data_IF_484167143684
#
_entry.id   IF_484167143684
#
_cell.length_a   1.000
_cell.length_b   1.000
_cell.length_c   1.000
_cell.angle_alpha   90.00
_cell.angle_beta   90.00
_cell.angle_gamma   90.00
#
_symmetry.space_group_name_H-M   'P 1'
#
loop_
_entity.id
_entity.type
_entity.pdbx_description
1 polymer ?
#
# COMPACT_ATOMS: atom_id res chain seq x y z
N UNK A 1 5.59 16.92 6.07
CA UNK A 1 5.80 15.60 5.89
C UNK A 1 6.55 14.37 6.40
N UNK A 2 6.53 13.17 6.88
CA UNK A 2 7.56 12.18 7.87
C UNK A 2 8.37 11.95 6.25
N UNK A 3 9.83 12.14 6.70
CA UNK A 3 11.03 11.68 6.05
C UNK A 3 11.05 10.19 5.67
N UNK A 4 11.14 10.03 4.08
CA UNK A 4 11.42 8.70 4.03
C UNK A 4 12.66 8.24 3.49
N UNK A 5 13.32 7.10 4.15
CA UNK A 5 14.07 6.35 3.56
C UNK A 5 13.77 5.09 2.44
N UNK A 6 14.88 5.50 1.27
CA UNK A 6 14.62 4.63 0.11
C UNK A 6 15.79 3.40 0.31
N UNK A 7 15.40 2.29 0.60
CA UNK A 7 16.24 0.93 0.65
C UNK A 7 15.60 -0.24 -0.50
N UNK A 8 16.53 -0.30 -1.48
CA UNK A 8 15.96 -0.94 -2.68
C UNK A 8 14.84 -0.72 -3.40
N UNK A 9 14.22 -1.38 -3.70
CA UNK A 9 12.52 -0.67 -3.91
C UNK A 9 11.09 -0.86 -3.32
N UNK A 10 11.49 -0.21 -1.60
CA UNK A 10 10.66 -0.05 -0.98
C UNK A 10 10.96 1.74 0.23
N UNK A 11 10.39 2.68 0.09
CA UNK A 11 10.79 3.63 1.04
C UNK A 11 10.14 3.36 2.62
N UNK A 12 10.98 3.43 3.36
CA UNK A 12 10.75 3.44 4.92
C UNK A 12 10.62 4.27 5.30
N UNK A 13 9.20 4.50 6.55
CA UNK A 13 9.27 6.26 7.36
C UNK A 13 10.11 6.19 8.20
N UNK A 14 10.63 7.56 8.02
CA UNK A 14 12.17 7.80 9.22
C UNK A 14 11.26 8.60 10.62
N UNK A 15 10.46 7.48 11.48
CA UNK A 15 9.84 7.79 12.80
C UNK A 15 10.68 7.73 13.64
N UNK A 16 10.64 8.40 14.67
CA UNK A 16 11.28 7.98 16.23
C UNK A 16 9.84 6.85 16.75
N UNK A 17 10.51 6.05 18.02
CA UNK A 17 8.97 5.45 18.31
C UNK A 17 7.64 6.45 18.52
N UNK A 18 8.17 7.14 19.76
CA UNK A 18 7.20 8.60 20.13
C UNK A 18 6.13 9.06 19.21
N UNK A 19 7.25 9.23 18.10
CA UNK A 19 6.23 9.95 16.60
C UNK A 19 5.59 9.38 16.05
N UNK A 20 5.76 7.96 16.12
CA UNK A 20 5.09 7.05 15.57
C UNK A 20 3.93 6.48 15.79
N UNK A 21 3.90 6.46 16.99
CA UNK A 21 2.46 6.17 18.22
C UNK A 21 1.89 7.47 18.28
N UNK A 22 2.26 8.31 18.62
CA UNK A 22 1.43 9.89 18.41
C UNK A 22 0.43 9.37 16.76
N UNK A 23 0.99 9.23 16.10
CA UNK A 23 0.49 9.53 14.45
C UNK A 23 -0.60 8.50 14.24
N UNK A 24 0.14 6.85 14.70
CA UNK A 24 -0.33 5.77 14.80
C UNK A 24 -1.96 5.79 15.32
N UNK A 25 -1.75 6.15 16.42
CA UNK A 25 -3.03 6.47 17.22
C UNK A 25 -4.17 7.23 16.73
N UNK A 26 -3.73 8.42 16.34
CA UNK A 26 -4.82 9.36 16.03
C UNK A 26 -5.07 8.99 14.32
N UNK A 27 -4.18 8.38 13.78
CA UNK A 27 -4.66 7.95 12.18
C UNK A 27 -5.49 7.12 11.81
N UNK A 28 -5.04 6.21 12.63
CA UNK A 28 -4.98 4.07 12.11
C UNK A 28 -3.98 4.39 11.12
N UNK A 29 -4.25 3.02 10.07
CA UNK A 29 -3.54 2.42 9.29
C UNK A 29 -3.17 1.56 9.18
N UNK A 30 -2.70 0.54 8.46
CA UNK A 30 -1.40 -0.36 8.17
C UNK A 30 -0.65 -0.03 8.11
N UNK A 31 0.50 -1.02 8.84
CA UNK A 31 1.38 -0.84 9.70
C UNK A 31 2.52 -2.50 9.27
N UNK A 32 3.61 -2.10 8.32
CA UNK A 32 4.35 -2.94 8.18
C UNK A 32 5.54 -3.06 8.22
N UNK A 33 6.24 -4.30 9.20
CA UNK A 33 7.86 -3.88 9.55
C UNK A 33 8.80 -4.68 8.43
N UNK A 34 9.02 -4.23 7.56
CA UNK A 34 9.65 -4.76 6.35
C UNK A 34 11.43 -5.27 7.46
N UNK A 35 11.87 -5.91 6.95
CA UNK A 35 13.17 -6.45 7.46
C UNK A 35 13.75 -7.20 6.55
N UNK A 36 15.36 -7.69 6.31
CA UNK A 36 15.90 -7.83 5.07
C UNK A 36 15.21 -9.22 4.26
N UNK A 37 14.82 -9.93 5.03
CA UNK A 37 13.85 -11.12 4.03
C UNK A 37 12.85 -10.35 3.65
N UNK A 38 11.88 -9.44 3.66
CA UNK A 38 10.96 -8.95 3.38
C UNK A 38 11.71 -7.97 1.90
N UNK A 39 12.88 -7.29 2.05
CA UNK A 39 13.01 -6.43 1.31
C UNK A 39 13.88 -7.66 -0.19
N UNK A 40 14.31 -8.84 0.35
CA UNK A 40 14.64 -9.81 -0.92
C UNK A 40 13.57 -10.70 -1.20
N UNK A 41 12.42 -10.89 -0.63
CA UNK A 41 11.13 -11.11 -1.07
C UNK A 41 10.33 -9.84 -2.35
N UNK A 42 10.45 -8.96 -1.80
CA UNK A 42 10.30 -7.70 -2.58
C UNK A 42 11.18 -7.35 -4.23
N UNK A 43 11.77 -8.35 -3.88
CA UNK A 43 13.12 -8.57 -5.28
C UNK A 43 12.43 -9.28 -6.17
N UNK A 44 11.86 -10.75 -5.94
CA UNK A 44 11.64 -11.76 -6.42
C UNK A 44 10.04 -11.89 -6.78
N UNK A 45 8.98 -11.62 -5.59
CA UNK A 45 7.86 -11.93 -5.75
C UNK A 45 6.69 -10.82 -5.86
N UNK A 46 5.89 -10.47 -7.65
CA UNK A 46 5.85 -9.56 -7.84
C UNK A 46 4.54 -9.24 -7.12
N UNK A 47 3.81 -10.14 -6.32
CA UNK A 47 2.54 -9.74 -5.68
C UNK A 47 2.46 -9.27 -4.55
N UNK A 48 3.55 -9.90 -3.49
CA UNK A 48 3.95 -9.38 -2.50
C UNK A 48 4.50 -7.94 -2.78
N UNK A 49 5.19 -7.73 -3.59
CA UNK A 49 5.58 -6.09 -4.34
C UNK A 49 4.10 -5.22 -4.13
N UNK A 50 3.36 -5.67 -4.87
CA UNK A 50 1.69 -5.24 -4.81
C UNK A 50 1.33 -4.84 -3.42
N UNK A 51 1.31 -6.19 -2.58
CA UNK A 51 0.42 -6.19 -1.24
C UNK A 51 1.35 -4.67 -0.35
N UNK A 52 2.68 -4.44 -0.90
CA UNK A 52 3.19 -3.10 0.18
C UNK A 52 2.66 -2.20 -0.51
N UNK A 53 1.45 -1.89 -1.12
CA UNK A 53 0.54 -0.93 -1.69
C UNK A 53 -0.06 -1.18 -0.73
N UNK A 54 -1.05 -1.27 0.00
CA UNK A 54 -1.95 -1.59 0.94
C UNK A 54 -1.58 -0.35 2.60
N UNK A 55 0.36 -0.89 2.67
CA UNK A 55 0.57 -0.23 3.80
C UNK A 55 0.33 0.99 3.89
N UNK A 56 -0.13 1.74 4.66
CA UNK A 56 0.24 2.87 5.09
C UNK A 56 1.27 3.55 5.62
N UNK A 57 1.68 2.97 6.43
CA UNK A 57 3.25 2.70 7.44
C UNK A 57 4.16 1.55 7.01
N UNK A 58 5.70 1.61 7.05
CA UNK A 58 6.82 0.79 6.80
C UNK A 58 8.19 1.17 7.76
N UNK A 59 7.70 1.00 8.87
CA UNK A 59 8.74 1.03 9.80
C UNK A 59 9.62 -0.10 9.66
N UNK A 60 10.91 0.56 10.12
CA UNK A 60 12.02 -0.41 10.10
C UNK A 60 12.21 -1.22 11.63
N UNK A 61 12.33 -2.24 10.79
CA UNK A 61 11.88 -3.62 12.04
C UNK A 61 13.37 -4.06 12.41
N UNK A 62 14.62 -3.94 12.12
CA UNK A 62 15.81 -4.40 12.30
C UNK A 62 16.98 -3.78 12.21
N UNK A 63 17.80 -3.56 13.02
CA UNK A 63 19.58 -2.86 13.43
C UNK A 63 19.95 -3.00 11.98
N UNK A 64 19.97 -3.98 11.01
CA UNK A 64 20.64 -4.38 9.88
C UNK A 64 20.02 -3.19 8.84
N UNK A 65 18.66 -3.14 8.93
CA UNK A 65 18.21 -2.00 8.17
C UNK A 65 18.23 -0.38 8.58
N UNK A 66 19.03 -0.49 9.70
CA UNK A 66 19.49 0.97 9.95
C UNK A 66 20.90 0.69 9.93
N UNK A 67 21.53 0.00 10.14
CA UNK A 67 23.00 0.11 9.28
C UNK A 67 23.38 -0.26 7.64
N UNK A 68 22.41 -0.26 7.16
CA UNK A 68 22.27 -0.27 5.62
C UNK A 68 21.68 1.11 5.55
N UNK A 69 20.47 1.82 5.88
CA UNK A 69 20.46 2.94 5.87
C UNK A 69 21.27 4.08 6.21
N UNK A 70 22.43 3.91 7.16
CA UNK A 70 23.89 4.74 7.06
C UNK A 70 25.05 4.59 5.80
N UNK A 71 24.97 3.01 5.89
CA UNK A 71 25.35 3.00 4.43
C UNK A 71 25.37 3.74 3.51
N UNK A 72 24.09 3.51 2.90
CA UNK A 72 23.52 4.41 1.88
C UNK A 72 23.59 6.24 2.11
N UNK A 73 23.71 6.26 3.33
CA UNK A 73 23.84 8.12 3.64
C UNK A 73 22.59 8.60 3.89
N UNK A 74 21.26 7.70 4.14
CA UNK A 74 20.17 8.50 4.48
C UNK A 74 20.09 7.75 6.39
N UNK A 75 20.68 7.65 7.30
CA UNK A 75 20.04 7.00 8.45
C UNK A 75 19.02 7.21 9.01
N UNK A 76 18.31 5.91 9.12
CA UNK A 76 17.28 5.72 10.13
C UNK A 76 17.31 6.14 11.16
N UNK A 77 16.36 6.52 11.87
CA UNK A 77 16.29 7.76 13.33
C UNK A 77 16.58 6.27 14.50
N UNK A 78 15.61 5.42 14.24
CA UNK A 78 14.85 4.58 15.34
C UNK A 78 14.41 3.05 14.63
N UNK A 79 15.13 1.82 15.31
CA UNK A 79 14.48 0.66 15.22
C UNK A 79 12.94 0.24 15.17
N UNK A 80 11.84 0.33 15.05
CA UNK A 80 10.35 -0.22 14.99
C UNK A 80 10.35 -1.37 14.76
N UNK A 81 10.62 -2.66 15.80
CA UNK A 81 10.33 -3.81 14.78
C UNK A 81 8.90 -4.07 15.56
N UNK A 82 8.46 -5.12 14.85
CA UNK A 82 6.51 -5.66 15.25
C UNK A 82 7.13 -6.23 16.63
N UNK A 83 7.53 -6.42 17.65
CA UNK A 83 7.94 -7.18 18.87
C UNK A 83 8.53 -5.91 20.19
N UNK A 84 8.62 -4.91 19.46
CA UNK A 84 8.93 -3.29 20.26
C UNK A 84 7.31 -2.46 19.95
N UNK A 85 7.25 -2.40 18.90
CA UNK A 85 6.15 -1.72 18.57
C UNK A 85 4.61 -2.22 18.80
N UNK A 86 4.37 -3.31 19.00
CA UNK A 86 2.94 -3.84 19.94
C UNK A 86 3.34 -3.63 21.22
N UNK A 87 4.24 -3.81 22.60
CA UNK A 87 4.13 -3.83 23.58
C UNK A 87 4.32 -1.86 23.84
N UNK A 88 4.31 -1.14 23.05
CA UNK A 88 4.73 0.08 23.24
C UNK A 88 3.85 1.01 22.40
N UNK A 89 3.00 0.05 21.97
CA UNK A 89 1.54 0.70 21.71
C UNK A 89 -0.13 0.40 22.88
N UNK A 90 0.27 -1.08 23.14
CA UNK A 90 -1.07 -0.75 24.08
C UNK A 90 -0.43 -0.34 25.23
N UNK A 91 0.80 0.06 25.98
CA UNK A 91 1.11 0.31 26.64
C UNK A 91 0.89 2.08 26.36
N UNK A 92 0.72 2.67 25.39
CA UNK A 92 0.67 4.19 24.82
C UNK A 92 -0.67 4.17 25.26
N UNK A 93 -1.60 3.55 24.79
CA UNK A 93 -2.93 3.35 25.22
C UNK A 93 -3.10 3.32 26.68
N UNK A 94 -2.69 2.65 27.24
CA UNK A 94 -3.09 2.29 28.82
C UNK A 94 -2.43 4.14 29.14
N UNK A 95 -1.09 4.80 29.02
CA UNK A 95 -0.88 5.91 29.78
C UNK A 95 -2.22 7.11 28.92
N UNK A 96 -3.11 6.90 28.18
CA UNK A 96 -3.92 7.55 26.84
C UNK A 96 -5.27 7.33 28.12
N UNK A 97 -5.33 6.29 28.37
CA UNK A 97 -6.80 5.48 29.30
C UNK A 97 -6.41 5.99 30.61
N UNK A 98 -5.58 6.02 31.33
CA UNK A 98 -4.87 6.46 32.89
C UNK A 98 -5.42 8.20 32.88
N UNK A 99 -5.23 9.09 31.85
CA UNK A 99 -5.27 10.12 31.61
C UNK A 99 -6.67 10.67 31.09
N UNK A 100 -7.76 9.81 31.04
CA UNK A 100 -9.16 10.06 30.34
C UNK A 100 -9.45 10.82 28.93
N UNK A 101 -8.03 10.57 28.63
CA UNK A 101 -8.07 10.79 26.50
C UNK A 101 -9.01 10.22 26.16
N UNK A 102 -9.18 8.76 26.16
CA UNK A 102 -9.72 8.24 25.07
C UNK A 102 -10.21 6.68 25.22
N UNK A 103 -11.18 5.85 25.37
CA UNK A 103 -11.54 4.76 25.41
C UNK A 103 -11.94 3.50 24.76
N UNK A 104 -11.67 3.84 22.98
CA UNK A 104 -12.18 3.64 22.28
C UNK A 104 -10.91 2.30 21.32
N UNK A 105 -9.60 2.28 22.47
CA UNK A 105 -8.94 1.29 21.72
C UNK A 105 -9.08 -0.23 22.23
N UNK A 106 -9.99 -1.15 21.06
CA UNK A 106 -10.43 -2.29 21.57
C UNK A 106 -9.24 -3.57 20.87
N UNK A 107 -8.62 -4.49 20.96
CA UNK A 107 -7.76 -5.27 20.45
C UNK A 107 -7.99 -6.55 19.90
N UNK A 108 -7.76 -7.08 18.36
CA UNK A 108 -7.71 -8.54 18.16
C UNK A 108 -6.94 -8.87 17.86
N UNK A 109 -6.20 -10.41 18.30
CA UNK A 109 -5.03 -10.93 18.04
C UNK A 109 -5.36 -12.10 16.90
N UNK A 110 -4.90 -11.87 15.58
CA UNK A 110 -5.11 -13.16 15.06
C UNK A 110 -3.66 -13.70 14.56
N UNK A 111 -3.23 -15.18 14.78
CA UNK A 111 -2.01 -15.32 14.71
C UNK A 111 -1.62 -16.58 15.93
N UNK A 112 -0.20 -17.08 15.62
CA UNK A 112 0.47 -17.81 16.35
C UNK A 112 -0.46 -19.43 16.34
N UNK A 113 0.02 -20.43 17.18
CA UNK A 113 -0.83 -21.84 17.71
C UNK A 113 -1.96 -21.89 18.02
N UNK A 114 -2.45 -22.69 18.22
CA UNK A 114 -3.66 -22.74 18.98
C UNK A 114 -3.34 -22.80 20.49
N UNK A 115 -4.36 -21.64 21.27
CA UNK A 115 -4.13 -21.33 22.59
C UNK A 115 -2.91 -21.08 22.36
N UNK A 116 -2.11 -20.46 21.88
CA UNK A 116 -1.22 -19.08 21.73
C UNK A 116 -1.39 -17.76 22.17
N UNK A 117 -2.66 -17.46 20.87
CA UNK A 117 -2.69 -16.50 21.00
C UNK A 117 -4.51 -15.81 22.39
N UNK A 118 -5.01 -16.98 22.66
CA UNK A 118 -5.85 -16.60 24.08
C UNK A 118 -4.60 -16.47 25.25
N UNK A 119 -3.69 -17.22 25.19
CA UNK A 119 -2.37 -16.93 26.31
C UNK A 119 -1.90 -15.28 26.49
N UNK A 120 -1.54 -14.95 25.32
CA UNK A 120 -1.25 -13.51 25.10
C UNK A 120 -2.21 -12.53 25.62
N UNK A 121 -3.75 -12.79 25.12
CA UNK A 121 -4.88 -12.16 25.70
C UNK A 121 -4.77 -12.32 27.38
N UNK A 122 -4.83 -13.04 27.72
CA UNK A 122 -4.60 -12.96 29.43
C UNK A 122 -3.37 -12.54 29.70
N UNK A 123 -2.28 -12.90 29.36
CA UNK A 123 -1.28 -11.85 29.89
C UNK A 123 -0.76 -10.26 29.77
N UNK A 124 -1.62 -10.23 28.64
CA UNK A 124 -1.48 -8.64 28.26
C UNK A 124 -2.65 -7.86 29.17
N UNK A 125 -3.91 -8.92 29.36
CA UNK A 125 -4.93 -8.00 29.99
C UNK A 125 -4.35 -7.64 31.34
N UNK A 126 -3.63 -9.05 31.56
CA UNK A 126 -3.30 -8.92 33.14
C UNK A 126 -2.09 -7.60 33.42
N UNK A 127 -1.30 -7.45 32.47
CA UNK A 127 -0.21 -6.10 32.50
C UNK A 127 -0.80 -5.26 32.53
N UNK A 128 -1.96 -4.53 31.69
CA UNK A 128 -2.88 -3.50 31.18
C UNK A 128 -3.28 -3.24 32.56
N UNK A 129 -4.32 -3.95 32.88
CA UNK A 129 -5.25 -3.93 34.03
C UNK A 129 -6.39 -3.85 33.88
N UNK A 130 -6.73 -3.51 32.49
CA UNK A 130 -8.29 -4.15 32.09
C UNK A 130 -7.98 -5.12 30.82
N UNK A 131 -9.42 -5.28 30.34
CA UNK A 131 -9.89 -6.24 28.75
C UNK A 131 -9.44 -5.05 27.77
N UNK A 132 -8.10 -4.68 27.41
CA UNK A 132 -7.96 -4.20 25.97
C UNK A 132 -7.88 -4.80 24.77
N UNK A 133 -7.60 -5.95 24.94
CA UNK A 133 -7.27 -7.32 24.00
C UNK A 133 -8.73 -8.46 24.20
N UNK A 134 -10.01 -7.86 23.61
CA UNK A 134 -11.25 -8.15 23.84
C UNK A 134 -11.36 -9.53 22.83
N UNK A 135 -10.86 -9.60 21.96
CA UNK A 135 -10.59 -11.39 21.26
C UNK A 135 -9.40 -12.03 20.88
N UNK A 136 -9.14 -13.07 20.67
CA UNK A 136 -7.72 -13.20 20.23
C UNK A 136 -8.47 -14.89 19.76
N UNK A 137 -7.83 -14.97 17.92
CA UNK A 137 -8.00 -16.13 17.30
C UNK A 137 -6.77 -17.28 16.41
N UNK A 138 -6.44 -18.47 16.90
CA UNK A 138 -5.14 -18.95 16.36
C UNK A 138 -6.15 -19.55 14.90
N UNK A 139 -5.50 -19.51 13.44
CA UNK A 139 -5.83 -19.67 12.49
C UNK A 139 -5.14 -21.33 12.18
N UNK A 140 -6.17 -22.18 11.22
CA UNK A 140 -5.31 -23.29 10.86
C UNK A 140 -4.13 -22.76 9.52
N UNK A 141 -3.05 -24.03 9.71
CA UNK A 141 -1.78 -23.77 9.17
C UNK A 141 -2.69 -24.09 7.16
N UNK A 142 -2.17 -22.83 6.95
CA UNK A 142 -2.40 -22.01 5.52
C UNK A 142 -4.14 -21.61 5.43
N UNK A 143 -4.88 -21.54 6.19
CA UNK A 143 -5.84 -20.41 6.29
C UNK A 143 -6.21 -19.49 5.35
N UNK A 144 -4.83 -18.73 4.89
CA UNK A 144 -5.15 -17.66 3.85
C UNK A 144 -5.38 -18.24 2.79
N UNK A 145 -5.42 -19.78 2.38
CA UNK A 145 -5.94 -20.35 0.95
C UNK A 145 -7.68 -21.08 1.19
N UNK A 146 -7.53 -20.55 2.50
CA UNK A 146 -9.52 -21.22 2.66
C UNK A 146 -10.10 -20.22 2.62
N UNK A 147 -10.79 -19.79 1.74
CA UNK A 147 -12.21 -18.54 1.96
C UNK A 147 -13.00 -18.87 2.70
N UNK A 148 -13.36 -19.55 3.17
CA UNK A 148 -14.71 -20.30 4.52
C UNK A 148 -13.80 -19.65 5.96
N UNK A 149 -12.67 -20.38 6.01
CA UNK A 149 -11.91 -20.05 7.12
C UNK A 149 -11.60 -18.22 7.12
N UNK A 150 -11.09 -17.70 6.34
CA UNK A 150 -11.16 -16.48 5.79
C UNK A 150 -12.09 -15.69 6.22
N UNK A 151 -13.05 -16.36 5.69
CA UNK A 151 -14.84 -15.49 6.40
C UNK A 151 -15.19 -15.65 7.50
N UNK A 152 -14.95 -16.64 7.89
CA UNK A 152 -15.44 -16.63 9.58
C UNK A 152 -14.10 -16.23 10.25
N UNK A 153 -13.29 -15.50 10.12
CA UNK A 153 -12.11 -14.62 10.54
C UNK A 153 -12.60 -13.17 10.80
N UNK A 154 -12.93 -12.47 9.48
CA UNK A 154 -13.91 -11.90 8.99
C UNK A 154 -14.67 -11.42 10.09
N UNK A 155 -15.11 -12.56 9.92
CA UNK A 155 -17.22 -12.38 10.87
C UNK A 155 -16.66 -12.07 12.16
N UNK A 156 -15.97 -12.96 12.75
CA UNK A 156 -15.66 -12.88 14.50
C UNK A 156 -15.13 -11.37 14.38
N UNK A 157 -13.73 -11.01 13.82
CA UNK A 157 -13.21 -9.67 13.93
C UNK A 157 -14.09 -8.60 14.41
N UNK A 158 -15.03 -9.05 13.08
CA UNK A 158 -16.13 -7.53 12.87
C UNK A 158 -17.32 -7.45 14.41
N UNK A 159 -17.71 -8.85 14.96
CA UNK A 159 -18.50 -8.85 16.30
C UNK A 159 -17.90 -8.70 17.21
N UNK A 160 -16.38 -9.10 16.90
CA UNK A 160 -15.42 -8.99 18.34
C UNK A 160 -15.78 -7.21 19.11
N UNK A 161 -16.56 -6.49 17.99
CA UNK A 161 -15.90 -4.94 18.36
C UNK A 161 -14.71 -4.60 18.23
N UNK A 162 -13.63 -5.10 18.33
CA UNK A 162 -12.34 -4.45 18.02
C UNK A 162 -12.30 -3.21 16.85
N UNK A 163 -11.30 -2.72 17.47
CA UNK A 163 -10.57 -1.45 16.80
C UNK A 163 -9.45 -1.40 16.07
N UNK A 164 -8.68 -2.43 16.75
CA UNK A 164 -7.30 -2.83 16.14
C UNK A 164 -7.10 -4.16 15.51
N UNK A 165 -6.83 -4.43 14.94
CA UNK A 165 -5.88 -6.13 14.68
C UNK A 165 -4.81 -6.21 14.80
N UNK A 166 -4.16 -6.74 15.21
CA UNK A 166 -2.57 -7.11 15.21
C UNK A 166 -2.83 -8.71 14.78
N UNK A 167 -1.78 -9.00 13.54
CA UNK A 167 -1.88 -10.13 13.23
C UNK A 167 -0.24 -11.05 13.24
N UNK A 168 -0.26 -12.18 13.40
CA UNK A 168 1.11 -12.59 13.83
C UNK A 168 0.95 -14.35 13.02
N UNK A 169 1.25 -13.73 11.79
CA UNK A 169 1.40 -15.74 11.03
C UNK A 169 2.09 -15.39 10.29
N UNK A 170 3.08 -14.54 10.08
CA UNK A 170 4.56 -14.51 9.66
C UNK A 170 4.42 -14.35 8.09
N UNK A 171 5.75 -13.43 7.67
CA UNK A 171 5.79 -12.83 6.31
C UNK A 171 5.95 -14.28 5.64
N UNK A 172 4.97 -13.71 3.84
CA UNK A 172 4.14 -12.85 3.70
C UNK A 172 3.06 -12.96 3.67
N UNK A 173 2.34 -14.29 4.41
CA UNK A 173 1.05 -14.13 4.78
C UNK A 173 0.11 -13.28 5.04
N UNK A 174 0.72 -12.51 6.16
CA UNK A 174 0.02 -11.93 7.17
C UNK A 174 -0.24 -10.10 6.03
N UNK A 175 0.98 -9.76 5.20
CA UNK A 175 1.21 -8.78 4.51
C UNK A 175 -0.22 -8.87 3.61
N UNK A 176 -0.09 -10.28 2.89
CA UNK A 176 -0.97 -10.45 1.69
C UNK A 176 -2.68 -10.50 2.00
N UNK A 177 -2.88 -11.44 3.28
CA UNK A 177 -4.25 -11.33 4.19
C UNK A 177 -4.99 -10.02 4.37
N UNK A 178 -3.35 -8.94 5.00
CA UNK A 178 -4.38 -8.01 4.93
C UNK A 178 -4.35 -7.11 3.57
N UNK A 179 -3.43 -7.25 2.79
CA UNK A 179 -3.94 -6.40 1.50
C UNK A 179 -5.45 -6.81 0.78
N UNK A 180 -5.31 -8.41 1.12
CA UNK A 180 -7.06 -9.06 0.64
C UNK A 180 -8.49 -8.29 0.87
N UNK A 181 -8.13 -8.50 2.67
CA UNK A 181 -9.10 -8.37 3.47
C UNK A 181 -9.56 -6.91 3.96
N UNK A 182 -8.33 -6.53 3.99
CA UNK A 182 -8.34 -4.88 5.10
C UNK A 182 -10.17 -4.11 5.47
N UNK A 183 -10.28 -4.12 3.84
CA UNK A 183 -11.30 -3.27 3.62
C UNK A 183 -12.98 -3.94 3.61
N UNK A 184 -12.67 -5.15 4.15
CA UNK A 184 -13.78 -6.04 4.39
C UNK A 184 -13.99 -5.88 6.37
N UNK A 185 -13.43 -5.26 7.17
CA UNK A 185 -13.04 -5.29 8.30
C UNK A 185 -13.48 -3.68 8.54
N UNK A 186 -15.07 -3.96 9.29
CA UNK A 186 -15.89 -2.50 9.37
C UNK A 186 -15.23 -1.22 10.53
N UNK A 187 -15.08 -1.98 11.93
CA UNK A 187 -14.53 -1.46 13.04
C UNK A 187 -12.61 -1.36 13.18
N UNK A 188 -12.29 -2.18 11.98
CA UNK A 188 -10.80 -2.22 12.47
C UNK A 188 -10.05 -0.45 12.19
N UNK A 189 -9.22 0.26 12.53
CA UNK A 189 -8.76 1.57 12.11
C UNK A 189 -7.30 1.35 11.86
N UNK A 190 -6.97 0.48 13.01
CA UNK A 190 -5.10 0.04 13.36
C UNK A 190 -5.14 -1.42 12.83
N UNK A 191 -4.30 -1.44 11.79
CA UNK A 191 -3.76 -3.36 11.73
C UNK A 191 -2.01 -2.97 11.81
N UNK A 192 -1.58 -4.05 12.44
CA UNK A 192 -0.55 -4.06 13.03
C UNK A 192 0.11 -5.63 11.94
N UNK A 193 1.20 -5.74 11.17
CA UNK A 193 1.74 -6.86 11.21
C UNK A 193 2.87 -7.46 11.97
N UNK A 194 2.40 -8.07 12.97
CA UNK A 194 3.79 -7.96 14.22
C UNK A 194 4.69 -9.50 14.23
N UNK A 195 4.28 -10.11 13.37
CA UNK A 195 4.70 -11.46 13.13
C UNK A 195 5.26 -12.46 14.45
N UNK A 196 6.24 -12.78 15.28
CA UNK A 196 6.38 -13.83 16.07
C UNK A 196 5.52 -13.37 17.46
N UNK A 197 5.21 -12.03 17.35
CA UNK A 197 5.13 -11.16 18.69
C UNK A 197 4.12 -11.41 19.65
N UNK A 198 3.21 -12.23 19.01
CA UNK A 198 1.61 -12.87 19.69
C UNK A 198 2.78 -14.50 20.74
N UNK A 199 3.87 -15.18 19.89
CA UNK A 199 4.18 -16.05 20.70
C UNK A 199 5.47 -15.32 22.00
N UNK A 200 5.51 -14.26 21.57
CA UNK A 200 6.64 -13.49 22.62
C UNK A 200 5.50 -13.04 23.94
N UNK A 201 4.78 -12.40 23.78
CA UNK A 201 3.69 -12.00 24.18
C UNK A 201 2.68 -13.24 25.37
N UNK A 202 2.68 -14.17 24.47
CA UNK A 202 2.38 -15.45 25.37
C UNK A 202 3.77 -16.17 26.31
N UNK A 203 4.89 -15.42 26.23
CA UNK A 203 5.74 -16.14 26.72
C UNK A 203 6.52 -17.90 26.49
N UNK A 204 5.97 -18.17 25.03
CA UNK A 204 6.08 -19.22 24.59
C UNK A 204 7.64 -19.45 23.80
N UNK A 205 7.99 -18.40 23.27
CA UNK A 205 8.98 -18.01 22.77
C UNK A 205 9.78 -16.52 24.03
N UNK A 206 11.44 -16.96 24.04
CA UNK A 206 12.18 -15.44 24.89
C UNK A 206 12.48 -14.57 23.88
N UNK A 207 12.40 -13.71 24.43
CA UNK A 207 13.01 -12.28 23.23
C UNK A 207 14.56 -12.40 23.48
N UNK A 208 15.37 -12.24 22.65
CA UNK A 208 16.56 -12.00 22.86
C UNK A 208 17.06 -11.14 23.61
N UNK A 209 18.33 -11.31 24.37
CA UNK A 209 18.33 -10.32 25.43
C UNK A 209 18.82 -9.00 24.82
N UNK A 210 18.55 -7.97 25.54
CA UNK A 210 18.72 -6.60 25.16
C UNK A 210 19.60 -6.08 24.77
N UNK A 211 20.95 -6.31 24.83
CA UNK A 211 22.30 -6.24 24.70
C UNK A 211 22.49 -6.81 23.13
N UNK A 212 21.59 -7.78 22.52
CA UNK A 212 21.39 -8.40 21.37
C UNK A 212 21.09 -7.91 20.48
N UNK A 213 20.07 -7.57 20.97
CA UNK A 213 19.31 -6.67 20.34
C UNK A 213 19.21 -5.42 19.65
N UNK A 214 20.29 -4.25 20.73
CA UNK A 214 20.48 -3.09 20.71
C UNK A 214 21.84 -3.16 19.73
N UNK A 215 22.82 -4.36 19.69
CA UNK A 215 23.79 -4.48 18.74
C UNK A 215 23.32 -5.06 17.31
N UNK A 216 22.00 -5.70 16.99
CA UNK A 216 21.76 -5.72 16.21
C UNK A 216 21.90 -7.63 15.55
N UNK A 217 21.97 -8.28 16.83
CA UNK A 217 22.45 -9.58 16.62
C UNK A 217 21.21 -10.75 17.48
N UNK A 218 19.79 -9.59 16.96
CA UNK A 218 18.65 -10.73 17.20
C UNK A 218 18.43 -11.52 16.65
N UNK A 219 19.06 -11.77 15.29
CA UNK A 219 19.08 -12.72 14.02
C UNK A 219 19.72 -14.13 14.13
N UNK A 220 20.72 -13.38 14.74
CA UNK A 220 21.49 -14.86 15.55
C UNK A 220 20.98 -15.41 16.65
N UNK A 221 20.91 -14.77 17.06
CA UNK A 221 19.89 -15.47 18.89
C UNK A 221 18.96 -16.11 18.26
N UNK A 222 17.74 -15.97 17.26
CA UNK A 222 16.80 -16.78 16.70
C UNK A 222 17.96 -17.88 16.03
N UNK A 223 18.53 -17.03 14.97
CA UNK A 223 18.91 -18.54 14.65
C UNK A 223 19.13 -20.02 15.55
N UNK A 224 20.01 -19.35 16.64
CA UNK A 224 20.76 -20.46 17.23
C UNK A 224 19.32 -21.59 18.07
N UNK A 225 18.26 -20.49 18.34
CA UNK A 225 16.65 -21.28 18.91
C UNK A 225 16.13 -21.83 17.75
N UNK A 226 16.22 -21.84 16.73
CA UNK A 226 15.55 -22.23 15.57
C UNK A 226 16.21 -22.74 14.24
N UNK A 227 17.34 -23.53 14.59
CA UNK A 227 18.32 -23.68 13.41
C UNK A 227 17.76 -23.96 11.62
N UNK A 228 17.09 -25.33 12.47
CA UNK A 228 16.32 -25.72 10.86
C UNK A 228 15.58 -25.19 10.46
N UNK A 229 15.04 -24.36 10.79
CA UNK A 229 13.83 -23.49 10.16
C UNK A 229 14.63 -21.73 9.56
N UNK A 230 15.75 -21.28 10.21
CA UNK A 230 16.33 -20.04 10.28
C UNK A 230 17.47 -20.22 9.16
N UNK A 231 18.26 -21.20 9.17
CA UNK A 231 19.74 -21.14 8.83
C UNK A 231 19.71 -20.75 6.93
N UNK A 232 18.84 -21.95 6.18
CA UNK A 232 18.15 -20.93 5.44
C UNK A 232 18.24 -19.98 4.51
N UNK A 233 17.14 -19.44 5.59
CA UNK A 233 16.78 -17.64 5.30
C UNK A 233 17.97 -16.98 5.25
N UNK A 234 18.42 -16.98 6.47
CA UNK A 234 19.79 -15.87 6.47
C UNK A 234 20.89 -16.66 5.72
N UNK A 235 21.60 -17.41 5.86
CA UNK A 235 22.96 -17.65 4.88
C UNK A 235 22.41 -17.90 3.85
N UNK A 236 21.40 -18.25 2.86
CA UNK A 236 21.34 -18.62 1.77
C UNK A 236 20.18 -17.55 1.23
N UNK A 237 19.55 -17.55 1.56
CA UNK A 237 18.06 -16.60 1.13
C UNK A 237 18.38 -14.78 1.60
N UNK A 238 19.05 -14.77 2.53
CA UNK A 238 18.88 -13.15 2.77
C UNK A 238 20.39 -12.19 2.33
N UNK A 239 21.16 -13.24 1.84
CA UNK A 239 22.79 -12.85 1.55
C UNK A 239 22.56 -11.75 0.19
N UNK A 240 22.20 -12.26 -0.94
CA UNK A 240 21.28 -11.25 -1.92
C UNK A 240 21.48 -9.66 -1.26
N UNK A 241 20.66 -9.63 -0.27
CA UNK A 241 20.29 -8.03 0.12
C UNK A 241 21.55 -7.36 0.28
N UNK A 242 22.61 -7.70 0.64
CA UNK A 242 24.02 -7.17 0.67
C UNK A 242 24.54 -6.48 -0.53
N UNK A 243 24.49 -7.37 -1.68
CA UNK A 243 25.22 -7.31 -3.22
C UNK A 243 23.81 -6.16 -3.67
N UNK A 244 22.77 -6.48 -3.69
CA UNK A 244 21.59 -5.43 -4.07
C UNK A 244 22.01 -3.83 -3.42
N UNK A 245 22.30 -3.99 -2.20
CA UNK A 245 22.53 -2.65 -1.25
C UNK A 245 23.71 -2.02 -1.45
N UNK A 246 24.77 -3.11 -2.21
CA UNK A 246 26.30 -2.15 -3.31
C UNK A 246 25.80 -2.05 -4.37
N UNK A 247 24.94 -2.28 -4.90
CA UNK A 247 24.09 -2.03 -6.30
C UNK A 247 23.64 -0.66 -6.01
N UNK A 248 23.04 -0.50 -5.15
CA UNK A 248 21.85 0.69 -4.44
C UNK A 248 23.08 2.11 -4.38
N UNK A 249 24.02 1.65 -3.38
CA UNK A 249 25.38 1.79 -3.27
C UNK A 249 25.93 3.19 -4.03
N UNK A 250 26.26 2.06 -5.73
CA UNK A 250 27.03 2.52 -6.52
C UNK A 250 26.07 3.03 -7.77
N UNK A 251 24.73 3.59 -7.49
CA UNK A 251 23.93 3.74 -8.47
C UNK A 251 23.38 2.98 -9.61
N UNK A 252 23.59 1.68 -9.77
CA UNK A 252 23.53 0.31 -10.23
C UNK A 252 22.37 -0.37 -10.15
N UNK A 253 21.52 -0.27 -8.97
CA UNK A 253 20.27 -1.10 -8.81
C UNK A 253 19.42 -0.74 -9.40
N UNK A 254 19.01 -1.37 -10.16
CA UNK A 254 17.72 -1.50 -10.72
C UNK A 254 16.44 -2.06 -10.41
N UNK A 255 15.19 -1.29 -10.01
CA UNK A 255 14.01 -1.88 -9.23
C UNK A 255 13.67 -3.33 -10.21
N UNK A 256 13.42 -4.54 -9.64
CA UNK A 256 13.28 -5.98 -10.71
C UNK A 256 11.79 -5.82 -11.18
N UNK A 257 10.56 -4.88 -10.50
CA UNK A 257 9.56 -4.60 -10.88
C UNK A 257 9.56 -2.83 -10.84
N UNK A 258 9.00 -2.65 -12.17
CA UNK A 258 8.69 -1.09 -12.25
C UNK A 258 7.31 -1.23 -10.78
N UNK A 259 7.72 -0.11 -10.01
CA UNK A 259 6.18 0.27 -9.38
C UNK A 259 4.82 -0.53 -9.53
N UNK A 260 4.25 -0.94 -9.28
CA UNK A 260 3.03 -1.01 -9.83
C UNK A 260 2.27 0.39 -10.26
N UNK A 261 2.95 1.85 -9.64
CA UNK A 261 2.48 3.22 -10.04
C UNK A 261 4.16 3.57 -9.75
N UNK A 262 5.03 3.49 -10.27
CA UNK A 262 5.95 4.44 -11.38
C UNK A 262 4.66 4.77 -12.69
N UNK A 263 3.47 5.53 -12.59
CA UNK A 263 3.36 6.00 -14.09
C UNK A 263 5.62 6.55 -14.29
N UNK A 264 5.52 6.12 -15.60
CA UNK A 264 6.19 6.75 -16.67
C UNK A 264 6.07 8.23 -15.94
N UNK A 265 6.86 9.09 -15.72
CA UNK A 265 6.52 10.61 -15.67
C UNK A 265 6.02 10.75 -16.87
N UNK A 266 4.46 11.01 -17.40
CA UNK A 266 4.19 11.42 -18.43
C UNK A 266 5.31 12.90 -18.24
N UNK A 267 6.15 13.20 -19.19
CA UNK A 267 6.76 13.95 -18.30
C UNK A 267 6.79 14.88 -18.23
N UNK A 268 7.20 15.71 -17.18
CA UNK A 268 7.62 16.98 -17.05
C UNK A 268 8.15 17.72 -18.17
N UNK A 269 7.32 17.71 -18.74
CA UNK A 269 7.26 18.18 -20.58
C UNK A 269 6.94 17.75 -21.59
N UNK A 270 6.20 16.34 -21.41
CA UNK A 270 4.98 16.00 -22.26
C UNK A 270 3.55 17.05 -22.71
N UNK A 271 3.68 17.78 -23.88
CA UNK A 271 2.95 18.95 -24.20
C UNK A 271 1.03 18.12 -24.14
N UNK A 272 0.46 19.37 -23.61
CA UNK A 272 -0.98 18.98 -23.69
C UNK A 272 -1.79 18.49 -24.58
N UNK A 273 -1.17 18.87 -25.51
CA UNK A 273 -2.13 18.82 -27.53
C UNK A 273 -1.68 17.25 -27.70
N UNK A 274 -0.30 16.84 -26.87
CA UNK A 274 -0.04 15.00 -27.54
C UNK A 274 -0.83 14.75 -26.53
N UNK A 275 -1.25 14.37 -25.03
CA UNK A 275 -2.17 14.13 -24.44
C UNK A 275 -2.90 14.06 -24.91
N UNK A 276 -3.99 14.90 -25.15
CA UNK A 276 -5.23 14.99 -26.03
C UNK A 276 -5.22 13.96 -27.29
N UNK A 277 -4.41 14.36 -28.18
CA UNK A 277 -4.13 13.73 -29.45
C UNK A 277 -4.09 12.35 -28.95
N UNK A 278 -3.49 11.18 -28.19
CA UNK A 278 -3.44 10.52 -28.17
C UNK A 278 -4.87 9.59 -27.53
N UNK A 279 -5.14 10.77 -26.84
CA UNK A 279 -6.67 10.36 -26.17
C UNK A 279 -7.55 10.33 -26.82
N UNK A 280 -7.53 10.70 -28.33
CA UNK A 280 -8.30 10.50 -29.42
C UNK A 280 -9.50 11.83 -29.35
N UNK A 281 -8.86 12.45 -28.74
CA UNK A 281 -9.96 13.82 -28.32
C UNK A 281 -9.70 15.05 -29.05
N UNK A 282 -8.17 15.18 -29.55
CA UNK A 282 -8.63 16.31 -30.74
C UNK A 282 -7.65 15.82 -32.00
N UNK A 283 -7.75 16.18 -33.21
CA UNK A 283 -7.00 15.92 -34.40
C UNK A 283 -5.23 16.70 -34.49
N UNK A 284 -4.51 16.07 -35.43
CA UNK A 284 -3.44 16.78 -35.43
C UNK A 284 -3.58 17.96 -36.07
N UNK A 285 -5.05 18.40 -36.95
CA UNK A 285 -5.16 19.89 -37.70
C UNK A 285 -5.76 20.31 -36.72
N UNK A 286 -6.43 20.01 -35.50
CA UNK A 286 -7.13 20.96 -34.64
C UNK A 286 -5.77 21.18 -33.44
N UNK A 287 -4.51 20.56 -33.19
CA UNK A 287 -3.27 20.53 -32.56
C UNK A 287 -2.33 21.86 -33.38
N UNK A 288 -1.94 21.31 -34.52
CA UNK A 288 -1.27 22.53 -35.57
C UNK A 288 -1.96 24.06 -35.77
N UNK A 289 -3.21 23.94 -35.84
CA UNK A 289 -4.11 25.00 -35.88
C UNK A 289 -3.57 25.59 -34.35
N UNK A 290 -4.40 24.94 -33.27
CA UNK A 290 -3.85 25.60 -31.99
C UNK A 290 -2.48 26.28 -31.89
N UNK A 291 -1.93 25.70 -32.34
CA UNK A 291 -0.02 26.18 -31.73
C UNK A 291 0.58 27.21 -32.67
N UNK A 292 -0.44 27.56 -34.00
CA UNK A 292 -0.37 28.58 -34.74
C UNK A 292 -1.22 29.86 -34.82
N UNK A 293 -2.25 29.56 -33.91
CA UNK A 293 -3.15 30.66 -32.91
C UNK A 293 -2.00 31.06 -31.67
N UNK A 294 -1.50 30.09 -31.07
CA UNK A 294 -0.53 30.24 -29.82
C UNK A 294 0.51 31.14 -29.90
N UNK A 295 1.26 30.79 -31.24
CA UNK A 295 2.38 31.69 -31.64
C UNK A 295 1.67 33.29 -32.48
N UNK A 296 0.44 33.23 -33.09
CA UNK A 296 0.07 34.62 -33.64
C UNK A 296 -0.97 35.89 -32.80
N UNK A 297 -0.71 35.09 -31.62
CA UNK A 297 -1.81 36.41 -30.47
C UNK A 297 -0.85 36.83 -29.47
N UNK A 298 -1.03 38.07 -29.58
CA UNK A 298 -0.85 39.17 -28.62
C UNK A 298 -1.31 38.73 -27.23
N UNK A 299 -2.19 38.35 -27.09
CA UNK A 299 -2.56 37.88 -25.25
C UNK A 299 -2.16 36.87 -24.75
N UNK A 300 -1.40 36.03 -25.08
CA UNK A 300 -0.44 35.11 -24.95
C UNK A 300 -1.44 33.97 -24.17
N UNK A 301 -2.67 33.51 -24.80
CA UNK A 301 -3.58 32.42 -24.91
C UNK A 301 -2.73 31.21 -24.50
N UNK A 302 -3.40 30.27 -23.68
CA UNK A 302 -2.54 28.92 -23.05
C UNK A 302 -3.03 27.91 -24.26
N UNK A 303 -2.74 26.99 -24.55
CA UNK A 303 -3.08 25.76 -25.65
C UNK A 303 -4.79 25.40 -24.76
N UNK A 304 -4.82 25.50 -24.02
CA UNK A 304 -5.69 24.66 -23.53
C UNK A 304 -7.31 25.45 -23.96
N UNK A 305 -7.10 27.14 -23.31
CA UNK A 305 -7.85 27.90 -23.50
C UNK A 305 -8.38 28.35 -25.12
N UNK A 306 -7.13 28.12 -25.98
CA UNK A 306 -7.58 28.08 -27.60
C UNK A 306 -8.48 26.99 -27.79
N UNK A 307 -8.39 25.62 -27.04
CA UNK A 307 -9.57 24.57 -27.28
C UNK A 307 -10.70 24.45 -27.33
N UNK A 308 -10.79 25.57 -26.05
CA UNK A 308 -11.86 25.87 -25.19
C UNK A 308 -12.30 27.05 -26.31
N UNK A 309 -12.07 28.32 -26.75
CA UNK A 309 -12.69 29.17 -27.19
C UNK A 309 -12.98 28.49 -28.42
N UNK A 310 -12.51 27.97 -29.15
CA UNK A 310 -12.84 27.36 -30.02
C UNK A 310 -14.05 25.92 -30.43
N UNK A 311 -14.77 25.96 -29.17
CA UNK A 311 -15.30 24.55 -28.69
C UNK A 311 -15.27 23.23 -29.54
N UNK A 312 -13.96 23.53 -29.56
CA UNK A 312 -13.77 21.53 -29.60
C UNK A 312 -13.66 21.04 -28.32
N UNK A 313 -13.33 21.23 -27.17
CA UNK A 313 -13.30 20.57 -26.06
C UNK A 313 -13.93 21.49 -24.44
N UNK A 314 -14.61 20.75 -23.64
CA UNK A 314 -14.65 21.72 -22.82
C UNK A 314 -14.40 22.11 -21.96
N UNK A 315 -14.02 22.83 -21.13
CA UNK A 315 -12.79 23.35 -20.04
C UNK A 315 -12.65 22.23 -18.88
N UNK A 316 -13.73 21.48 -18.37
CA UNK A 316 -13.77 20.56 -17.59
C UNK A 316 -12.66 19.09 -18.19
N UNK A 317 -12.84 18.96 -19.34
CA UNK A 317 -12.01 17.99 -19.98
C UNK A 317 -10.58 18.24 -20.38
N UNK A 318 -9.98 19.50 -20.39
CA UNK A 318 -8.98 20.25 -20.41
C UNK A 318 -8.06 20.27 -18.64
N UNK A 319 -9.27 20.69 -17.88
CA UNK A 319 -8.90 20.39 -16.32
C UNK A 319 -8.49 19.12 -15.97
N UNK A 320 -9.00 18.82 -16.69
CA UNK A 320 -8.88 16.99 -16.41
C UNK A 320 -7.87 16.53 -16.75
N UNK A 321 -7.47 16.31 -17.83
CA UNK A 321 -6.15 15.84 -18.39
C UNK A 321 -4.63 16.64 -18.26
N UNK A 322 -5.18 17.63 -18.34
CA UNK A 322 -3.68 18.39 -17.39
C UNK A 322 -3.30 18.39 -16.08
N UNK A 323 -4.57 18.33 -15.39
CA UNK A 323 -4.04 18.58 -13.59
C UNK A 323 -5.12 17.80 -13.40
N UNK A 324 -5.78 17.35 -13.57
CA UNK A 324 -6.29 16.35 -12.46
C UNK A 324 -5.78 14.80 -12.57
N UNK A 325 -6.08 14.12 -13.65
CA UNK A 325 -5.18 13.01 -14.19
C UNK A 325 -3.80 12.57 -13.93
N UNK A 326 -3.11 13.03 -13.96
CA UNK A 326 -1.48 13.16 -12.78
C UNK A 326 -1.68 13.37 -11.76
N UNK A 327 -2.48 13.74 -11.34
CA UNK A 327 -2.84 14.57 -9.98
C UNK A 327 -3.23 12.82 -9.05
N UNK A 328 -4.54 12.25 -9.54
CA UNK A 328 -4.86 11.01 -9.33
C UNK A 328 -4.05 9.69 -9.19
N UNK A 329 -3.43 9.77 -10.54
CA UNK A 329 -2.24 8.75 -10.54
C UNK A 329 -1.22 8.98 -9.78
N UNK A 330 -0.77 9.87 -9.10
CA UNK A 330 0.13 10.18 -7.93
C UNK A 330 -0.41 9.72 -6.52
N UNK A 331 -1.77 9.80 -6.54
CA UNK A 331 -2.58 9.63 -5.15
C UNK A 331 -2.50 8.47 -4.71
N UNK A 332 -2.54 7.29 -5.55
CA UNK A 332 -3.09 6.20 -5.41
C UNK A 332 -4.02 5.29 -4.60
N UNK A 333 -5.26 6.70 -5.21
CA UNK A 333 -6.76 6.33 -5.09
C UNK A 333 -7.74 6.10 -6.71
N UNK A 334 -7.59 4.90 -6.45
CA UNK A 334 -7.99 3.82 -7.72
C UNK A 334 -9.97 4.36 -7.63
N UNK A 335 -10.93 5.02 -8.14
CA UNK A 335 -11.96 4.94 -8.58
C UNK A 335 -12.80 4.08 -9.71
N UNK A 336 -13.44 4.08 -10.00
CA UNK A 336 -14.32 3.65 -11.27
C UNK A 336 -14.24 4.10 -11.91
N UNK A 337 -13.89 3.58 -13.21
CA UNK A 337 -13.78 4.30 -14.99
C UNK A 337 -14.63 4.89 -15.11
N UNK A 338 -15.95 4.96 -14.61
CA UNK A 338 -17.54 5.86 -14.83
C UNK A 338 -16.72 7.11 -14.01
N UNK A 339 -16.27 6.78 -12.70
CA UNK A 339 -16.03 8.38 -12.19
C UNK A 339 -15.28 9.16 -13.19
N UNK A 340 -14.29 8.93 -13.52
CA UNK A 340 -13.11 9.50 -14.29
C UNK A 340 -13.50 9.79 -15.69
N UNK A 341 -14.34 9.54 -16.14
CA UNK A 341 -15.03 10.25 -17.43
C UNK A 341 -16.39 10.79 -17.45
N UNK A 342 -16.64 10.91 -15.62
CA UNK A 342 -17.67 11.64 -15.45
C UNK A 342 -17.14 12.84 -15.49
N UNK A 343 -15.85 12.96 -14.53
CA UNK A 343 -14.98 14.35 -14.11
C UNK A 343 -14.50 15.19 -15.31
N UNK A 344 -14.51 13.81 -16.09
CA UNK A 344 -13.89 15.13 -17.62
C UNK A 344 -15.00 15.25 -18.96
N UNK A 345 -16.22 15.34 -17.86
CA UNK A 345 -17.58 15.71 -18.89
C UNK A 345 -17.37 14.76 -20.10
N UNK A 346 -16.46 13.69 -20.28
CA UNK A 346 -17.13 12.91 -21.32
C UNK A 346 -18.09 11.85 -21.50
N UNK A 347 -18.71 11.76 -20.12
CA UNK A 347 -20.23 10.86 -20.10
C UNK A 347 -20.71 11.86 -19.16
N UNK A 348 -22.43 11.39 -18.95
CA UNK A 348 -22.65 11.99 -17.74
C UNK A 348 -23.86 10.55 -17.22
N UNK A 349 -24.36 11.37 -16.02
CA UNK A 349 -25.19 10.10 -14.62
C UNK A 349 -25.66 9.43 -15.80
N UNK A 350 -26.66 9.74 -16.54
CA UNK A 350 -27.38 8.99 -17.48
C UNK A 350 -27.03 8.12 -18.51
N UNK A 351 -25.92 8.49 -19.28
CA UNK A 351 -24.90 7.54 -19.67
C UNK A 351 -24.29 6.37 -18.69
N UNK A 352 -23.70 7.10 -17.77
CA UNK A 352 -23.47 6.12 -16.69
C UNK A 352 -23.63 4.64 -16.49
N UNK A 353 -25.05 5.33 -15.93
CA UNK A 353 -26.13 4.22 -15.79
C UNK A 353 -26.48 3.60 -16.38
N UNK A 354 -26.68 3.77 -18.01
CA UNK A 354 -27.13 3.29 -19.10
C UNK A 354 -25.81 1.57 -19.32
N UNK A 355 -24.69 2.08 -19.17
CA UNK A 355 -23.57 1.16 -19.15
C UNK A 355 -23.48 0.66 -18.26
N UNK A 356 -24.45 0.71 -16.95
CA UNK A 356 -24.05 0.16 -15.51
C UNK A 356 -24.97 -1.26 -16.17
N UNK A 357 -26.27 -0.83 -16.50
CA UNK A 357 -27.40 -1.59 -16.59
C UNK A 357 -27.17 -2.46 -17.58
N UNK A 358 -26.19 -2.29 -18.56
CA UNK A 358 -25.79 -3.21 -20.00
C UNK A 358 -24.56 -3.78 -19.33
N UNK A 359 -24.41 -3.57 -18.91
CA UNK A 359 -22.65 -4.58 -18.10
C UNK A 359 -23.30 -5.34 -17.52
N UNK A 360 -24.18 -5.31 -16.83
CA UNK A 360 -25.07 -6.76 -15.79
C UNK A 360 -25.11 -7.73 -16.61
N UNK A 361 -26.20 -7.18 -17.68
CA UNK A 361 -26.79 -8.34 -19.12
C UNK A 361 -25.43 -8.64 -19.94
N UNK A 362 -24.88 -8.29 -20.42
CA UNK A 362 -24.02 -8.38 -21.34
C UNK A 362 -22.38 -9.46 -21.12
N UNK A 363 -22.19 -9.35 -20.00
CA UNK A 363 -21.04 -9.82 -19.22
C UNK A 363 -19.86 -9.11 -20.10
N UNK A 364 -20.29 -7.61 -20.35
CA UNK A 364 -19.17 -6.85 -20.73
C UNK A 364 -17.99 -5.77 -20.16
N UNK A 365 -17.33 -4.99 -20.42
CA UNK A 365 -16.80 -4.07 -19.50
C UNK A 365 -17.33 -2.54 -19.90
N UNK A 366 -17.47 -1.84 -18.70
CA UNK A 366 -17.70 -0.67 -18.18
C UNK A 366 -17.05 0.36 -20.20
N UNK A 367 -16.33 0.22 -20.10
CA UNK A 367 -15.32 0.95 -20.85
C UNK A 367 -15.49 0.12 -22.85
N UNK A 368 -16.42 -1.06 -23.10
CA UNK A 368 -16.44 -1.81 -23.75
C UNK A 368 -17.97 -1.51 -24.28
N UNK A 369 -18.81 -1.03 -23.38
CA UNK A 369 -19.95 -0.78 -23.55
C UNK A 369 -20.12 0.64 -24.03
N UNK A 370 -19.06 1.54 -23.20
CA UNK A 370 -19.41 2.82 -23.95
C UNK A 370 -18.40 2.95 -25.13
N UNK A 371 -17.86 2.14 -25.56
CA UNK A 371 -17.02 2.61 -26.86
C UNK A 371 -18.13 1.81 -28.11
N UNK A 372 -19.02 0.83 -27.51
CA UNK A 372 -19.85 0.06 -28.65
C UNK A 372 -21.01 1.45 -28.64
N UNK A 373 -21.63 2.12 -27.60
CA UNK A 373 -22.83 3.40 -27.53
C UNK A 373 -22.11 4.58 -28.60
N UNK A 374 -20.64 4.37 -28.75
CA UNK A 374 -20.15 5.71 -29.79
C UNK A 374 -19.78 6.78 -28.66
N UNK A 375 -20.14 6.35 -27.24
CA UNK A 375 -19.78 7.99 -26.70
C UNK A 375 -18.30 8.39 -26.30
N UNK A 376 -17.66 7.58 -26.03
CA UNK A 376 -16.29 7.62 -26.00
C UNK A 376 -15.31 6.47 -27.14
N UNK A 377 -14.41 7.22 -27.46
CA UNK A 377 -13.25 6.37 -28.49
C UNK A 377 -12.71 6.03 -27.48
N UNK A 378 -12.17 4.44 -28.09
CA UNK A 378 -11.52 3.56 -27.60
C UNK A 378 -10.06 3.85 -27.10
N UNK A 379 -9.24 5.19 -27.78
CA UNK A 379 -8.01 5.56 -27.52
C UNK A 379 -8.34 6.22 -26.24
N UNK A 380 -9.16 7.13 -26.44
CA UNK A 380 -9.74 7.71 -24.46
C UNK A 380 -9.72 6.74 -23.44
N UNK A 381 -10.55 5.63 -23.88
CA UNK A 381 -10.37 4.40 -22.67
C UNK A 381 -8.90 4.03 -22.36
N UNK A 382 -7.89 4.06 -23.34
CA UNK A 382 -6.99 3.00 -23.29
C UNK A 382 -5.53 4.33 -22.62
N UNK A 383 -5.92 5.69 -23.51
CA UNK A 383 -5.78 6.93 -22.49
C UNK A 383 -5.76 6.69 -21.23
N UNK A 384 -7.27 7.26 -20.50
CA UNK A 384 -7.50 7.06 -19.44
C UNK A 384 -6.76 6.02 -18.22
N UNK A 385 -6.93 4.71 -18.92
CA UNK A 385 -6.52 4.01 -18.35
C UNK A 385 -4.36 3.59 -18.10
N UNK A 386 -3.80 4.45 -19.27
CA UNK A 386 -2.68 4.26 -19.18
C UNK A 386 -1.86 5.03 -17.78
N UNK A 387 -2.46 6.19 -17.89
CA UNK A 387 -2.74 7.11 -16.45
C UNK A 387 -2.64 6.35 -15.51
N UNK A 388 -3.94 5.21 -15.43
CA UNK A 388 -4.55 4.72 -13.98
C UNK A 388 -3.65 3.24 -13.85
N UNK A 389 -2.87 2.48 -14.69
CA UNK A 389 -2.29 1.58 -14.71
C UNK A 389 -0.71 1.23 -15.22
N UNK A 390 -0.44 2.40 -16.25
CA UNK A 390 0.70 2.11 -16.18
C UNK A 390 1.27 1.40 -17.71
N UNK A 391 1.85 1.48 -18.70
CA UNK A 391 2.13 1.15 -20.15
C UNK A 391 3.04 -0.05 -20.09
N UNK A 392 2.89 -0.33 -18.85
CA UNK A 392 3.40 -3.00 -19.21
C UNK A 392 1.82 -3.30 -18.70
N UNK A 393 0.98 -3.30 -18.20
CA UNK A 393 -0.08 -3.62 -18.44
C UNK A 393 -0.64 -4.23 -19.80
N UNK A 394 -0.81 -3.39 -20.60
CA UNK A 394 -1.59 -3.67 -21.89
C UNK A 394 -1.33 -4.87 -22.59
N UNK A 395 -0.40 -5.79 -22.38
CA UNK A 395 -0.20 -6.78 -23.45
C UNK A 395 -0.74 -8.14 -22.48
N UNK A 396 -0.96 -8.09 -21.15
CA UNK A 396 -1.46 -9.27 -20.06
C UNK A 396 -2.98 -8.71 -19.34
N UNK A 397 -3.10 -7.54 -18.91
CA UNK A 397 -4.24 -7.07 -18.18
C UNK A 397 -5.53 -6.88 -18.61
N UNK A 398 -5.91 -7.42 -19.64
CA UNK A 398 -7.14 -7.52 -20.01
C UNK A 398 -7.88 -8.08 -19.37
N UNK A 399 -7.84 -8.20 -18.24
CA UNK A 399 -8.17 -9.45 -17.45
C UNK A 399 -8.04 -9.20 -15.74
N UNK A 400 -8.98 -8.03 -15.63
CA UNK A 400 -9.39 -7.46 -14.21
C UNK A 400 -9.88 -6.30 -14.44
N UNK A 401 -10.66 -6.24 -13.42
CA UNK A 401 -11.66 -6.48 -12.50
C UNK A 401 -13.30 -5.46 -12.58
N UNK A 402 -14.42 -6.17 -12.28
CA UNK A 402 -15.75 -6.32 -11.79
C UNK A 402 -15.85 -4.53 -10.75
#
# INVERSE_FOLDING_TARGET
MVEKVKILNIEIDNFTMKEFLKNLYHRGGIVFTPNVDHLVKLQKDRDFNRTYQASNYRVCDSKVLMYASKFLGTPIREKISGSDLFPEFYNYCKRKEEKQEEKDTKIFLLGAAEGVALKAQENINQKVGWEIIVDAYSPSFGFERNELECQKIIDRINESGATVLAIGVGAPKQENWLAKYHGRLKNIKTFLAIGATIDFEAGEKPRSPQWMSDWGLEWLYRLQSEPQRLWKRYLVDDLPFFWLLLQQKLDLYQPPFQPPFSPEPVAAGVPLGQILQDAGLISDKQVALALKCQQTQEDGLRFGDILVNRGWLAPETIDFFAEDLPQVANSGRLQPLGHYLKRAKLLNDRQINEILSEQSQANLRFGEVAVRKGWVKEETIKSVLRYLEGKDSFEGAALASA
#
